data_IF_131755508476
#
_entry.id   IF_131755508476
#
_cell.length_a   1.000
_cell.length_b   1.000
_cell.length_c   1.000
_cell.angle_alpha   90.00
_cell.angle_beta   90.00
_cell.angle_gamma   90.00
#
_symmetry.space_group_name_H-M   'P 1'
#
loop_
_entity.id
_entity.type
_entity.pdbx_description
1 polymer ?
#
# COMPACT_ATOMS: atom_id res chain seq x y z
N UNK A 1 -31.84 7.12 37.44
CA UNK A 1 -33.25 8.04 38.29
C UNK A 1 -33.43 7.29 39.33
N UNK A 2 -33.77 5.67 39.29
CA UNK A 2 -34.98 4.89 40.13
C UNK A 2 -33.49 4.50 41.78
N UNK A 3 -32.45 4.21 40.78
CA UNK A 3 -31.84 3.59 41.74
C UNK A 3 -30.72 5.32 42.82
N UNK A 4 -29.95 6.31 42.16
CA UNK A 4 -30.45 7.38 42.80
C UNK A 4 -31.63 8.34 43.78
N UNK A 5 -33.07 7.85 43.49
CA UNK A 5 -33.79 7.84 44.36
C UNK A 5 -33.93 6.85 45.57
N UNK A 6 -33.91 5.49 44.99
CA UNK A 6 -33.56 4.50 45.74
C UNK A 6 -32.85 4.31 47.00
N UNK A 7 -31.46 5.42 46.48
CA UNK A 7 -30.15 5.58 47.45
C UNK A 7 -30.62 6.84 48.27
N UNK A 8 -31.48 7.86 47.88
CA UNK A 8 -31.77 8.72 48.31
C UNK A 8 -30.64 10.15 47.99
N UNK A 9 -29.77 10.23 47.12
CA UNK A 9 -29.20 10.55 46.12
C UNK A 9 -30.15 11.81 46.00
N UNK A 10 -31.66 11.67 45.20
CA UNK A 10 -32.29 12.89 44.82
C UNK A 10 -33.31 12.54 45.71
N UNK A 11 -34.26 13.57 46.05
CA UNK A 11 -35.31 13.64 46.79
C UNK A 11 -36.64 13.04 45.61
N UNK A 12 -38.02 12.97 46.41
CA UNK A 12 -39.31 12.23 45.46
C UNK A 12 -39.50 13.38 44.21
N UNK A 13 -39.44 14.91 44.61
CA UNK A 13 -39.75 15.92 43.74
C UNK A 13 -38.93 15.91 42.40
N UNK A 14 -37.56 15.67 43.05
CA UNK A 14 -36.55 15.65 41.79
C UNK A 14 -36.69 14.17 40.94
N UNK A 15 -36.98 13.16 41.58
CA UNK A 15 -36.72 12.00 40.71
C UNK A 15 -38.31 12.21 40.18
N UNK A 16 -39.32 12.94 40.42
CA UNK A 16 -40.28 12.92 39.49
C UNK A 16 -40.10 14.05 38.31
N UNK A 17 -39.94 15.71 38.54
CA UNK A 17 -39.17 15.93 37.71
C UNK A 17 -38.45 15.80 36.79
N UNK A 18 -37.32 14.67 37.03
CA UNK A 18 -36.28 14.36 36.26
C UNK A 18 -36.95 13.33 35.68
N UNK A 19 -38.39 12.53 35.33
CA UNK A 19 -38.50 11.76 35.03
C UNK A 19 -39.64 12.37 33.91
N UNK A 20 -39.95 13.07 33.92
CA UNK A 20 -40.46 14.44 32.78
C UNK A 20 -39.80 14.55 32.02
N UNK A 21 -38.66 15.48 32.35
CA UNK A 21 -37.42 15.97 31.84
C UNK A 21 -36.72 15.08 30.42
N UNK A 22 -36.85 16.00 29.34
CA UNK A 22 -36.19 15.51 28.05
C UNK A 22 -34.96 15.31 28.24
N UNK A 23 -33.98 14.05 28.69
CA UNK A 23 -32.79 13.96 27.73
C UNK A 23 -32.22 14.80 26.41
N UNK A 24 -31.78 15.91 26.82
CA UNK A 24 -31.43 16.39 25.82
C UNK A 24 -29.70 16.08 25.61
N UNK A 25 -29.64 15.39 24.76
CA UNK A 25 -28.09 15.43 24.34
C UNK A 25 -27.05 16.21 23.76
N UNK A 26 -26.33 16.84 24.34
CA UNK A 26 -25.63 17.54 23.64
C UNK A 26 -24.98 17.24 22.48
N UNK A 27 -24.67 18.05 21.36
CA UNK A 27 -24.16 17.44 19.86
C UNK A 27 -22.81 17.93 20.51
N UNK A 28 -21.94 16.74 20.93
CA UNK A 28 -21.04 16.41 20.99
C UNK A 28 -20.38 15.89 19.32
N UNK A 29 -19.57 17.13 19.27
CA UNK A 29 -18.74 17.30 17.92
C UNK A 29 -17.44 15.54 18.05
N UNK A 30 -19.02 14.60 16.99
CA UNK A 30 -18.35 13.24 16.84
C UNK A 30 -16.66 13.21 16.30
N UNK A 31 -15.95 12.05 17.26
CA UNK A 31 -14.58 12.39 17.12
C UNK A 31 -13.87 12.37 15.98
N UNK A 32 -15.07 11.74 14.55
CA UNK A 32 -14.65 12.23 13.33
C UNK A 32 -14.29 13.24 12.94
N UNK A 33 -15.41 14.32 13.43
CA UNK A 33 -15.41 15.71 12.44
C UNK A 33 -14.00 16.21 12.72
N UNK A 34 -13.05 16.55 13.44
CA UNK A 34 -12.18 16.63 14.58
C UNK A 34 -10.95 15.62 13.58
N UNK A 35 -11.05 14.56 13.70
CA UNK A 35 -9.86 13.85 12.81
C UNK A 35 -9.87 13.59 11.62
N UNK A 36 -8.63 14.22 11.16
CA UNK A 36 -8.20 14.85 9.82
C UNK A 36 -7.71 13.72 9.24
N UNK A 37 -7.42 12.68 9.66
CA UNK A 37 -6.98 11.04 8.61
C UNK A 37 -7.33 10.09 9.56
N UNK A 38 -8.61 9.46 9.34
CA UNK A 38 -9.24 9.05 10.15
C UNK A 38 -8.61 7.49 9.79
N UNK A 39 -8.29 7.16 8.53
CA UNK A 39 -8.07 5.70 8.20
C UNK A 39 -7.04 5.47 8.44
N UNK A 40 -6.16 6.90 8.73
CA UNK A 40 -4.36 6.41 9.18
C UNK A 40 -4.43 6.23 10.41
N UNK A 41 -5.62 7.49 11.44
CA UNK A 41 -5.82 7.18 12.99
C UNK A 41 -6.07 6.05 13.27
N UNK A 42 -6.75 4.74 12.99
CA UNK A 42 -6.96 3.42 12.65
C UNK A 42 -6.19 2.59 12.70
N UNK A 43 -5.40 2.43 11.42
CA UNK A 43 -3.94 2.33 11.18
C UNK A 43 -3.27 2.15 12.56
N UNK A 44 -2.56 3.86 12.66
CA UNK A 44 -1.90 3.86 13.73
C UNK A 44 -2.29 2.80 15.07
N UNK A 45 -3.76 3.19 15.47
CA UNK A 45 -4.11 2.33 16.43
C UNK A 45 -3.51 0.89 16.79
N UNK A 46 -3.88 0.35 15.61
CA UNK A 46 -3.70 -1.23 15.32
C UNK A 46 -1.91 -1.47 15.45
N UNK A 47 -1.71 -0.71 14.69
CA UNK A 47 0.17 -0.45 14.70
C UNK A 47 0.15 -0.16 16.77
N UNK A 48 0.29 0.32 17.26
CA UNK A 48 0.93 0.59 18.80
C UNK A 48 -0.12 -0.69 19.57
N UNK A 49 -1.01 -1.22 19.19
CA UNK A 49 -1.75 -2.85 19.52
C UNK A 49 -1.08 -3.72 19.59
N UNK A 50 0.06 -3.88 18.02
CA UNK A 50 1.02 -4.69 17.79
C UNK A 50 2.76 -4.16 18.59
N UNK A 51 2.71 -3.32 18.74
CA UNK A 51 3.68 -2.81 19.95
C UNK A 51 3.82 -3.28 21.22
N UNK A 52 2.70 -3.36 21.67
CA UNK A 52 2.38 -3.93 23.28
C UNK A 52 1.71 -2.69 23.91
N UNK A 53 1.08 -2.21 23.17
CA UNK A 53 0.08 -0.60 23.97
C UNK A 53 -1.36 -1.31 23.93
N UNK A 54 -1.84 -1.63 25.26
CA UNK A 54 -3.08 -1.81 25.20
C UNK A 54 -4.28 -1.00 25.33
N UNK A 55 -5.24 -1.12 24.96
CA UNK A 55 -6.20 -0.20 24.86
C UNK A 55 -6.64 0.85 25.53
N UNK A 56 -6.52 0.15 27.51
CA UNK A 56 -6.66 1.08 28.62
C UNK A 56 -5.20 1.90 28.51
N UNK A 57 -4.32 1.57 27.96
CA UNK A 57 -2.91 2.41 27.75
C UNK A 57 -3.12 3.61 27.22
N UNK A 58 -3.56 3.15 25.59
CA UNK A 58 -3.75 4.09 24.49
C UNK A 58 -4.71 5.31 24.97
N UNK A 59 -6.09 4.76 25.32
CA UNK A 59 -7.44 5.46 25.82
C UNK A 59 -7.32 6.63 27.01
N UNK A 60 -6.51 6.30 28.31
CA UNK A 60 -6.30 6.91 29.55
C UNK A 60 -4.51 7.28 29.60
N UNK A 61 -3.36 7.16 28.98
CA UNK A 61 -2.40 7.05 29.37
C UNK A 61 -2.28 8.63 29.03
N UNK A 62 -2.63 9.54 28.28
CA UNK A 62 -2.49 10.66 28.03
C UNK A 62 -1.02 10.51 26.85
N UNK A 63 -0.88 9.79 26.07
CA UNK A 63 0.60 9.50 25.46
C UNK A 63 -0.14 10.28 23.94
N UNK A 64 1.03 11.06 23.48
CA UNK A 64 1.46 11.88 21.95
C UNK A 64 2.05 10.74 21.50
N UNK A 65 1.73 10.53 20.16
CA UNK A 65 1.97 9.85 18.98
C UNK A 65 2.58 10.20 17.92
N UNK A 66 3.77 10.41 17.49
CA UNK A 66 4.44 11.25 16.18
C UNK A 66 4.20 10.35 15.27
N UNK A 67 3.51 10.60 14.20
CA UNK A 67 3.66 9.86 13.21
C UNK A 67 4.15 10.10 11.97
N UNK A 68 4.43 9.91 11.05
CA UNK A 68 4.88 9.61 9.72
C UNK A 68 4.26 10.75 8.80
N UNK A 69 3.02 10.59 9.02
CA UNK A 69 1.91 11.13 7.74
C UNK A 69 2.39 13.04 7.75
N UNK A 70 2.39 12.97 6.18
CA UNK A 70 2.70 14.70 5.74
C UNK A 70 1.08 14.91 5.32
N UNK A 71 0.74 15.91 6.38
CA UNK A 71 -0.54 16.13 6.48
C UNK A 71 -1.04 16.99 5.18
N UNK A 72 -0.26 17.71 4.66
CA UNK A 72 -0.30 18.48 3.40
C UNK A 72 -0.97 17.67 1.76
N UNK A 73 -0.12 16.27 1.73
CA UNK A 73 -0.17 15.53 1.06
C UNK A 73 -1.39 14.76 1.33
N UNK A 74 -1.94 14.58 2.59
CA UNK A 74 -2.83 13.53 3.14
C UNK A 74 -4.58 14.75 2.92
N UNK A 75 -4.30 15.73 2.73
CA UNK A 75 -5.12 16.86 2.13
C UNK A 75 -5.52 16.84 0.88
N UNK A 76 -4.42 16.58 0.32
CA UNK A 76 -4.64 16.72 -1.03
C UNK A 76 -5.34 15.51 -1.72
N UNK A 77 -4.68 14.77 -1.04
CA UNK A 77 -5.30 12.92 -1.52
C UNK A 77 -7.01 12.88 -1.02
N UNK A 78 -7.49 13.34 -0.21
CA UNK A 78 -8.78 13.31 0.16
C UNK A 78 -9.38 14.51 -0.59
N UNK A 79 -8.88 16.06 -1.12
CA UNK A 79 -9.63 16.22 -2.32
C UNK A 79 -9.82 15.80 -3.35
N UNK A 80 -8.35 15.32 -3.45
CA UNK A 80 -8.48 14.29 -4.86
C UNK A 80 -9.44 13.21 -5.36
N UNK A 81 -9.46 12.51 -4.08
CA UNK A 81 -10.13 11.43 -4.16
C UNK A 81 -11.85 11.74 -4.41
N UNK A 82 -12.33 12.97 -3.42
CA UNK A 82 -13.65 13.56 -4.04
C UNK A 82 -14.12 14.46 -5.04
N UNK A 83 -13.18 15.24 -5.77
CA UNK A 83 -13.20 15.69 -6.82
C UNK A 83 -12.56 15.28 -8.11
N UNK A 84 -12.30 14.23 -8.30
CA UNK A 84 -12.08 13.30 -9.55
C UNK A 84 -13.29 12.37 -9.60
N UNK A 85 -13.45 11.74 -8.08
CA UNK A 85 -14.93 10.57 -7.86
C UNK A 85 -16.15 11.53 -8.75
N UNK A 86 -16.53 12.71 -8.20
CA UNK A 86 -17.69 13.55 -8.47
C UNK A 86 -17.66 13.68 -9.54
N UNK A 87 -16.33 14.64 -10.58
CA UNK A 87 -16.49 15.03 -12.04
C UNK A 87 -16.77 13.96 -12.77
N UNK A 88 -16.51 12.66 -12.38
CA UNK A 88 -16.70 11.66 -12.98
C UNK A 88 -17.62 10.02 -13.50
N UNK A 89 -18.55 11.21 -12.62
CA UNK A 89 -19.96 10.67 -11.88
C UNK A 89 -19.99 9.67 -11.13
N UNK A 90 -19.07 9.36 -10.13
CA UNK A 90 -18.75 8.39 -9.25
C UNK A 90 -19.51 9.26 -7.90
N UNK A 91 -19.96 9.62 -8.06
CA UNK A 91 -20.41 10.26 -6.81
C UNK A 91 -21.15 9.25 -5.22
N UNK A 92 -21.67 8.43 -6.17
CA UNK A 92 -22.61 7.15 -5.28
C UNK A 92 -22.37 6.34 -4.57
N UNK A 93 -23.09 5.98 -3.16
CA UNK A 93 -22.29 5.47 -2.16
C UNK A 93 -21.20 4.17 -2.16
N UNK A 94 -21.37 3.75 -2.93
CA UNK A 94 -20.83 2.65 -3.50
C UNK A 94 -19.20 2.56 -3.86
N UNK A 95 -19.46 4.00 -4.94
CA UNK A 95 -18.16 4.30 -5.77
C UNK A 95 -17.35 4.38 -4.33
N UNK A 96 -16.32 4.53 -4.73
CA UNK A 96 -14.60 4.38 -3.33
C UNK A 96 -13.25 4.83 -4.47
N UNK A 97 -12.40 4.62 -3.62
CA UNK A 97 -11.12 5.10 -3.63
C UNK A 97 -10.66 5.24 -2.91
N UNK A 98 -9.38 4.72 -3.00
CA UNK A 98 -8.11 4.27 -1.79
C UNK A 98 -6.47 5.06 -2.61
N UNK A 99 -6.27 5.41 -1.12
CA UNK A 99 -4.63 5.57 -1.51
C UNK A 99 -3.97 6.03 -0.63
N UNK A 100 -2.56 5.21 -1.19
CA UNK A 100 -1.73 4.77 0.02
C UNK A 100 -0.25 5.00 -1.06
N UNK A 101 0.23 6.02 -0.04
CA UNK A 101 1.80 6.63 -0.28
C UNK A 101 2.83 6.29 1.03
N UNK A 102 3.95 6.01 0.65
CA UNK A 102 5.19 5.88 1.50
C UNK A 102 6.11 6.12 0.52
N UNK A 103 7.88 6.37 1.20
CA UNK A 103 8.77 6.82 1.27
C UNK A 103 9.51 5.81 0.40
N UNK A 104 10.47 5.35 -0.34
CA UNK A 104 10.60 3.63 -0.99
C UNK A 104 12.24 3.96 -0.15
N UNK A 105 12.50 5.23 0.55
CA UNK A 105 14.14 5.16 1.09
C UNK A 105 13.89 5.29 2.85
N UNK A 106 12.84 5.18 3.42
CA UNK A 106 12.86 5.18 4.69
C UNK A 106 11.73 4.32 5.31
N UNK A 107 10.97 4.47 4.24
CA UNK A 107 9.49 3.11 5.05
C UNK A 107 8.45 4.59 5.35
N UNK A 108 8.38 5.46 5.52
CA UNK A 108 7.66 6.33 6.09
C UNK A 108 6.36 6.75 5.13
N UNK A 109 4.96 6.37 5.94
CA UNK A 109 3.78 6.42 5.53
C UNK A 109 3.31 8.21 5.11
N UNK A 110 3.47 8.06 4.00
CA UNK A 110 2.98 10.06 4.17
C UNK A 110 1.83 10.12 3.65
N UNK A 111 0.88 9.37 2.98
CA UNK A 111 -0.81 9.15 2.53
C UNK A 111 -1.25 8.20 2.97
N UNK A 112 -2.81 8.24 3.30
CA UNK A 112 -3.25 6.87 3.92
C UNK A 112 -4.67 7.11 3.84
N UNK A 113 -5.16 6.84 2.63
CA UNK A 113 -6.79 6.84 2.67
C UNK A 113 -7.60 5.63 2.43
N UNK A 114 -8.20 5.00 3.04
CA UNK A 114 -8.78 3.94 3.17
C UNK A 114 -10.12 3.82 2.54
N UNK A 115 -10.34 5.10 2.02
CA UNK A 115 -12.08 5.60 0.97
C UNK A 115 -12.40 6.75 0.92
N UNK A 116 -13.45 7.22 0.54
CA UNK A 116 -13.73 8.41 0.18
C UNK A 116 -14.41 9.16 1.18
N UNK A 117 -15.06 8.30 2.15
CA UNK A 117 -15.87 9.09 3.45
C UNK A 117 -16.46 7.66 4.71
N UNK A 118 -15.05 8.43 5.63
CA UNK A 118 -14.74 7.25 6.33
C UNK A 118 -15.99 7.89 7.51
N UNK A 119 -17.01 8.66 7.65
CA UNK A 119 -18.16 8.51 8.31
C UNK A 119 -19.36 7.54 7.74
N UNK A 120 -19.32 7.51 6.67
CA UNK A 120 -20.15 6.26 5.89
C UNK A 120 -19.50 5.17 5.22
N UNK A 121 -18.19 4.94 5.50
CA UNK A 121 -17.71 3.34 5.47
C UNK A 121 -16.22 3.68 6.12
N UNK A 122 -16.09 2.80 6.88
CA UNK A 122 -14.82 2.43 7.93
C UNK A 122 -14.08 1.32 7.19
N UNK A 123 -14.37 0.45 6.01
CA UNK A 123 -13.76 0.07 5.60
C UNK A 123 -12.58 0.26 4.85
N UNK A 124 -11.11 -0.35 5.52
CA UNK A 124 -9.97 0.50 5.40
C UNK A 124 -9.56 -0.93 3.72
N UNK A 125 -9.69 -0.28 2.52
CA UNK A 125 -9.31 -0.30 1.22
C UNK A 125 -8.07 -0.83 1.19
N UNK A 126 -7.05 -0.06 1.70
CA UNK A 126 -5.89 0.16 1.72
C UNK A 126 -4.99 -1.12 2.44
N UNK A 127 -5.63 -1.81 3.21
CA UNK A 127 -5.27 -3.47 4.00
C UNK A 127 -6.38 -3.95 4.14
N UNK A 128 -7.32 -3.83 3.66
CA UNK A 128 -8.77 -4.85 3.86
C UNK A 128 -8.93 -5.30 2.76
N UNK A 129 -9.15 -4.41 1.66
CA UNK A 129 -9.91 -5.04 0.41
C UNK A 129 -8.67 -5.77 -0.11
N UNK A 130 -9.07 -6.90 -0.62
CA UNK A 130 -8.14 -7.92 -1.73
C UNK A 130 -8.58 -7.55 -3.19
N UNK A 131 -8.48 -6.66 -4.27
CA UNK A 131 -8.85 -6.67 -5.37
C UNK A 131 -7.76 -6.84 -6.40
N UNK A 132 -8.90 -7.56 -7.85
CA UNK A 132 -7.69 -8.09 -8.75
C UNK A 132 -6.81 -6.60 -9.44
N UNK A 133 -5.39 -6.46 -9.42
CA UNK A 133 -4.47 -5.26 -9.96
C UNK A 133 -5.31 -5.42 -11.70
N UNK A 134 -5.42 -5.65 -12.36
CA UNK A 134 -5.35 -6.10 -13.91
C UNK A 134 -3.97 -5.74 -14.22
N UNK A 135 -3.91 -5.29 -15.22
CA UNK A 135 -2.69 -5.22 -16.05
C UNK A 135 -1.50 -4.34 -14.93
N UNK A 136 -1.84 -3.71 -13.86
CA UNK A 136 -0.98 -3.12 -13.47
C UNK A 136 -0.03 -3.91 -12.80
N UNK A 137 -0.80 -5.55 -12.48
CA UNK A 137 0.47 -6.39 -12.07
C UNK A 137 1.50 -6.95 -13.32
N UNK A 138 1.50 -6.38 -14.27
CA UNK A 138 2.52 -6.57 -15.03
C UNK A 138 4.04 -6.35 -15.07
N UNK A 139 3.87 -5.17 -14.31
CA UNK A 139 5.51 -4.53 -13.91
C UNK A 139 6.14 -6.06 -12.83
N UNK A 140 5.62 -6.76 -12.56
CA UNK A 140 6.13 -7.93 -11.61
C UNK A 140 6.41 -9.11 -12.46
N UNK A 141 5.59 -9.09 -13.94
CA UNK A 141 5.94 -10.37 -14.98
C UNK A 141 7.01 -9.56 -15.51
N UNK A 142 7.24 -8.61 -15.99
CA UNK A 142 8.70 -8.03 -16.46
C UNK A 142 9.42 -8.05 -15.50
N UNK A 143 9.61 -7.31 -14.38
CA UNK A 143 10.54 -7.71 -13.43
C UNK A 143 10.90 -9.52 -13.51
N UNK A 144 10.51 -10.28 -13.34
CA UNK A 144 11.22 -11.90 -13.24
C UNK A 144 11.82 -11.97 -14.53
N UNK A 145 11.15 -11.06 -15.93
CA UNK A 145 11.50 -11.81 -17.51
C UNK A 145 12.81 -10.79 -17.19
N UNK A 146 13.32 -9.42 -16.58
CA UNK A 146 14.46 -8.97 -16.58
C UNK A 146 15.60 -9.85 -15.73
N UNK A 147 15.24 -10.19 -14.61
CA UNK A 147 16.13 -11.34 -13.70
C UNK A 147 16.79 -12.28 -14.42
N UNK A 148 15.95 -13.12 -15.41
CA UNK A 148 16.08 -14.04 -16.16
C UNK A 148 17.11 -13.24 -17.85
N UNK A 149 17.27 -12.44 -17.76
CA UNK A 149 18.75 -11.63 -18.60
C UNK A 149 17.82 -11.33 -19.80
N UNK A 150 15.94 -11.17 -20.25
CA UNK A 150 15.42 -10.59 -21.17
C UNK A 150 15.77 -9.15 -21.06
N UNK A 151 15.40 -8.42 -22.35
CA UNK A 151 16.24 -7.14 -22.07
C UNK A 151 14.99 -6.35 -22.66
N UNK A 152 14.60 -4.80 -22.06
CA UNK A 152 13.53 -4.20 -22.69
C UNK A 152 13.94 -4.13 -24.43
N UNK A 153 14.90 -4.02 -24.67
CA UNK A 153 15.20 -3.61 -26.50
C UNK A 153 14.98 -5.29 -26.90
N UNK A 154 14.94 -6.60 -26.49
CA UNK A 154 14.39 -7.52 -26.46
C UNK A 154 12.79 -7.47 -27.63
N UNK A 155 12.57 -8.29 -28.61
CA UNK A 155 11.75 -8.15 -29.75
C UNK A 155 10.92 -9.16 -29.41
N UNK A 156 9.56 -8.85 -29.12
CA UNK A 156 8.25 -9.86 -28.44
C UNK A 156 7.09 -9.34 -29.26
N UNK A 157 6.45 -10.49 -29.76
CA UNK A 157 5.40 -11.15 -30.67
C UNK A 157 4.19 -10.17 -30.00
N UNK A 158 3.57 -9.26 -30.69
CA UNK A 158 1.86 -8.87 -30.13
C UNK A 158 1.23 -9.27 -31.17
N UNK A 159 0.91 -10.17 -31.57
CA UNK A 159 -0.06 -11.40 -32.12
C UNK A 159 -0.74 -12.22 -31.23
N UNK A 160 -1.98 -12.92 -31.80
CA UNK A 160 -2.92 -14.04 -31.01
C UNK A 160 -2.23 -15.05 -30.19
N UNK A 161 -2.48 -14.99 -29.34
CA UNK A 161 -1.52 -16.12 -28.54
C UNK A 161 -2.58 -17.41 -27.87
N UNK A 162 -2.73 -18.58 -27.95
CA UNK A 162 -3.03 -19.60 -26.96
C UNK A 162 -2.17 -20.54 -25.90
N UNK A 163 -2.35 -20.36 -25.04
CA UNK A 163 -1.76 -21.40 -23.91
C UNK A 163 -2.56 -22.89 -23.06
N UNK A 164 -2.52 -23.50 -23.70
CA UNK A 164 -3.70 -24.56 -23.24
C UNK A 164 -4.86 -24.33 -23.60
N UNK A 165 -5.71 -24.03 -22.94
CA UNK A 165 -7.30 -23.38 -22.97
C UNK A 165 -7.15 -21.79 -22.59
N UNK A 166 -6.53 -21.25 -22.36
CA UNK A 166 -6.23 -19.74 -22.46
C UNK A 166 -5.76 -19.01 -23.45
N UNK A 167 -6.75 -17.93 -24.61
CA UNK A 167 -6.21 -17.42 -25.27
C UNK A 167 -6.62 -15.59 -25.38
N UNK A 168 -5.85 -14.89 -24.62
CA UNK A 168 -5.72 -13.55 -23.85
C UNK A 168 -5.73 -13.11 -25.24
N UNK A 169 -6.19 -11.85 -24.60
CA UNK A 169 -6.51 -10.67 -26.20
C UNK A 169 -6.22 -9.69 -25.83
N UNK A 170 -5.81 -8.53 -26.46
CA UNK A 170 -5.75 -7.33 -26.37
C UNK A 170 -6.81 -6.28 -26.46
N UNK A 171 -6.58 -5.30 -25.12
CA UNK A 171 -7.56 -4.00 -25.28
C UNK A 171 -7.93 -3.87 -27.21
N UNK A 172 -9.32 -3.84 -27.25
CA UNK A 172 -9.94 -3.87 -28.72
C UNK A 172 -9.34 -5.08 -29.92
N UNK A 173 -8.50 -5.40 -29.62
CA UNK A 173 -8.15 -6.51 -30.09
C UNK A 173 -6.90 -6.01 -30.86
N UNK A 174 -6.37 -5.20 -30.73
CA UNK A 174 -5.41 -4.21 -31.89
C UNK A 174 -4.18 -5.50 -31.48
N UNK A 175 -3.26 -5.66 -32.54
CA UNK A 175 -2.10 -6.29 -32.12
C UNK A 175 -0.83 -5.92 -33.15
N UNK A 176 0.18 -5.54 -32.35
CA UNK A 176 1.59 -4.82 -33.46
C UNK A 176 2.62 -5.55 -34.11
N UNK A 177 2.24 -7.15 -34.39
CA UNK A 177 3.51 -7.56 -34.62
C UNK A 177 4.91 -7.99 -33.92
N UNK A 178 6.13 -7.81 -34.36
CA UNK A 178 7.07 -7.55 -33.80
C UNK A 178 7.27 -6.29 -33.35
N UNK A 179 7.22 -6.01 -32.02
CA UNK A 179 7.86 -5.15 -30.69
C UNK A 179 8.51 -5.36 -29.93
N UNK A 180 9.23 -4.09 -29.43
CA UNK A 180 10.30 -3.71 -28.62
C UNK A 180 9.55 -4.46 -27.35
N UNK A 181 10.10 -5.12 -25.91
CA UNK A 181 9.89 -5.11 -25.01
C UNK A 181 9.05 -4.23 -24.24
N UNK A 182 10.01 -2.95 -23.74
CA UNK A 182 9.19 -1.83 -23.36
C UNK A 182 8.31 -1.19 -24.11
N UNK A 183 8.06 -1.64 -25.55
CA UNK A 183 7.19 -0.94 -26.19
C UNK A 183 5.30 -1.69 -25.40
N UNK A 184 6.14 -2.83 -25.28
CA UNK A 184 4.87 -3.86 -25.24
C UNK A 184 3.98 -3.31 -23.80
N UNK A 185 5.20 -3.03 -22.78
CA UNK A 185 4.43 -2.55 -21.47
C UNK A 185 4.12 -1.16 -21.60
N UNK A 186 4.28 -0.31 -22.30
CA UNK A 186 3.95 1.04 -22.41
C UNK A 186 2.74 0.70 -22.79
N UNK A 187 2.16 0.23 -24.11
CA UNK A 187 0.87 -0.38 -24.26
C UNK A 187 0.06 -1.24 -23.94
N UNK A 188 0.65 -1.74 -23.16
CA UNK A 188 -0.13 -2.36 -21.99
C UNK A 188 -0.61 -3.97 -22.96
N UNK A 189 0.27 -4.49 -23.62
CA UNK A 189 -0.17 -5.69 -24.78
C UNK A 189 0.04 -6.68 -23.56
N UNK A 190 -1.37 -7.08 -23.91
CA UNK A 190 -2.17 -8.61 -22.67
C UNK A 190 -1.34 -9.93 -23.36
N UNK A 191 -1.22 -10.34 -25.09
CA UNK A 191 -0.13 -11.16 -25.73
C UNK A 191 1.16 -11.06 -25.07
N UNK A 192 1.75 -10.15 -24.66
CA UNK A 192 3.05 -9.86 -24.97
C UNK A 192 3.23 -9.94 -22.97
N UNK A 193 2.95 -9.73 -22.24
CA UNK A 193 2.77 -10.29 -21.18
C UNK A 193 2.28 -11.83 -20.81
N UNK A 194 1.48 -12.73 -21.70
CA UNK A 194 1.40 -14.17 -21.33
C UNK A 194 2.23 -15.24 -22.18
N UNK A 195 2.97 -14.45 -22.92
CA UNK A 195 4.42 -14.74 -23.62
C UNK A 195 5.39 -14.62 -22.41
N UNK A 196 5.59 -13.33 -22.04
CA UNK A 196 6.92 -13.19 -21.12
C UNK A 196 6.36 -14.33 -19.50
N UNK A 197 4.98 -14.65 -19.37
CA UNK A 197 5.09 -15.39 -17.88
C UNK A 197 5.50 -16.66 -18.73
N UNK A 198 5.06 -17.61 -19.56
CA UNK A 198 5.16 -18.56 -20.13
C UNK A 198 6.64 -19.17 -20.59
N UNK A 199 7.33 -18.04 -21.01
CA UNK A 199 9.03 -18.03 -21.24
C UNK A 199 9.26 -18.43 -19.70
N UNK A 200 9.26 -17.21 -18.36
CA UNK A 200 9.96 -17.22 -17.40
C UNK A 200 9.20 -18.40 -16.48
N UNK A 201 8.13 -18.74 -16.48
CA UNK A 201 7.38 -19.93 -15.85
C UNK A 201 6.50 -18.96 -14.59
N UNK A 202 5.68 -19.48 -14.54
CA UNK A 202 4.61 -19.14 -13.02
C UNK A 202 5.34 -19.22 -12.37
N UNK A 203 5.84 -19.50 -11.51
CA UNK A 203 6.89 -19.82 -10.34
C UNK A 203 7.68 -19.04 -10.71
N UNK A 204 8.36 -18.43 -11.19
CA UNK A 204 9.66 -16.95 -11.55
C UNK A 204 8.76 -15.74 -11.01
N UNK A 205 7.35 -15.71 -11.42
CA UNK A 205 6.56 -14.52 -11.34
C UNK A 205 5.99 -14.56 -10.02
N UNK A 206 5.59 -15.88 -9.01
CA UNK A 206 4.61 -15.62 -7.95
C UNK A 206 5.86 -15.76 -6.84
N UNK A 207 7.10 -16.30 -7.33
CA UNK A 207 8.34 -16.01 -6.65
C UNK A 207 9.01 -14.37 -6.43
N UNK A 208 8.80 -13.63 -8.04
CA UNK A 208 9.01 -11.94 -8.00
C UNK A 208 7.89 -11.27 -6.96
N UNK A 209 7.10 -12.07 -7.10
CA UNK A 209 5.69 -11.20 -6.53
C UNK A 209 5.86 -10.74 -4.70
N UNK A 210 6.38 -12.65 -4.38
CA UNK A 210 6.63 -12.63 -3.39
C UNK A 210 7.61 -11.97 -2.25
N UNK A 211 8.52 -11.69 -2.76
CA UNK A 211 9.94 -10.91 -2.90
C UNK A 211 10.07 -9.80 -2.58
N UNK A 212 8.70 -9.04 -3.49
CA UNK A 212 8.47 -7.85 -3.14
C UNK A 212 7.47 -7.22 -2.55
N UNK A 213 7.17 -8.32 -1.50
CA UNK A 213 6.49 -8.06 -0.65
C UNK A 213 4.65 -8.25 -0.82
N UNK A 214 4.21 -9.10 -2.11
CA UNK A 214 2.95 -9.30 -2.11
C UNK A 214 2.88 -10.75 -1.18
N UNK A 215 1.75 -10.96 0.17
CA UNK A 215 1.78 -11.83 0.50
C UNK A 215 0.73 -12.41 0.64
N UNK A 216 -0.18 -11.58 -0.04
CA UNK A 216 -1.81 -12.50 -0.02
C UNK A 216 -1.41 -13.25 -1.24
N UNK A 217 -2.24 -14.55 -1.31
CA UNK A 217 -1.87 -15.71 -1.45
C UNK A 217 -2.47 -15.54 -3.26
N UNK A 218 -1.88 -16.43 -4.17
CA UNK A 218 -1.47 -16.23 -5.67
C UNK A 218 -1.65 -17.51 -6.14
N UNK A 219 -2.69 -17.49 -7.03
CA UNK A 219 -3.05 -19.09 -7.84
C UNK A 219 -1.38 -19.59 -8.71
N UNK A 220 -1.66 -20.34 -9.15
CA UNK A 220 -0.33 -20.81 -9.74
C UNK A 220 -0.64 -21.13 -11.00
N UNK A 221 -1.53 -20.00 -11.83
CA UNK A 221 -2.31 -20.13 -13.37
C UNK A 221 -1.65 -19.19 -14.23
N UNK A 222 -1.53 -19.44 -15.15
CA UNK A 222 -1.41 -18.08 -17.07
C UNK A 222 -1.86 -16.63 -16.41
N UNK A 223 -3.26 -16.95 -15.88
CA UNK A 223 -3.90 -15.50 -16.11
C UNK A 223 -3.31 -14.55 -15.29
N UNK A 224 -2.94 -14.70 -14.00
CA UNK A 224 -1.81 -14.43 -13.23
C UNK A 224 -1.22 -12.80 -13.70
N UNK A 225 -0.43 -13.19 -15.10
CA UNK A 225 0.40 -12.15 -15.87
C UNK A 225 -0.49 -11.03 -16.42
N UNK A 226 -2.16 -11.34 -16.04
CA UNK A 226 -3.09 -10.08 -16.44
C UNK A 226 -3.98 -9.25 -15.22
N UNK A 227 -2.82 -9.91 -14.04
CA UNK A 227 -2.78 -9.27 -12.52
C UNK A 227 -4.61 -10.04 -12.47
N UNK A 228 -4.92 -11.07 -12.76
CA UNK A 228 -6.58 -11.81 -12.13
C UNK A 228 -6.72 -12.32 -10.77
N UNK A 229 -5.82 -12.28 -9.82
CA UNK A 229 -5.45 -12.84 -8.52
C UNK A 229 -5.67 -11.23 -7.80
N UNK A 230 -6.45 -11.19 -6.77
CA UNK A 230 -6.64 -9.81 -5.81
C UNK A 230 -5.53 -10.18 -4.87
N UNK A 231 -5.25 -8.59 -4.49
CA UNK A 231 -4.34 -8.11 -4.03
C UNK A 231 -4.45 -6.98 -3.02
N UNK A 232 -3.81 -6.46 -1.71
CA UNK A 232 -4.24 -5.32 -1.18
C UNK A 232 -3.04 -4.29 -1.52
N UNK A 233 -4.00 -3.25 -1.56
CA UNK A 233 -2.96 -2.02 -2.07
C UNK A 233 -1.97 -1.61 -0.94
N UNK A 234 -1.75 -2.18 0.06
CA UNK A 234 -1.09 -1.83 0.45
C UNK A 234 0.17 -2.58 0.30
N UNK A 235 0.29 -3.83 0.05
CA UNK A 235 1.17 -5.00 0.23
C UNK A 235 1.64 -4.32 -1.98
N UNK A 236 0.41 -3.86 -2.85
CA UNK A 236 0.88 -3.84 -3.90
C UNK A 236 1.65 -2.70 -4.39
N UNK A 237 1.29 -1.62 -3.34
CA UNK A 237 2.28 -0.33 -3.34
C UNK A 237 3.87 -0.91 -2.76
N UNK A 238 4.09 -1.33 -1.97
CA UNK A 238 5.11 -1.88 -0.97
C UNK A 238 5.84 -1.93 -2.51
N UNK A 239 5.74 -3.48 -3.22
CA UNK A 239 6.29 -4.09 -4.33
C UNK A 239 6.62 -3.18 -5.54
N UNK A 240 5.61 -1.88 -5.84
CA UNK A 240 6.31 -0.90 -6.67
C UNK A 240 7.37 0.06 -5.74
N UNK A 241 7.43 -0.22 -4.82
CA UNK A 241 8.94 0.78 -3.88
C UNK A 241 10.23 -0.02 -4.35
N UNK A 242 9.96 -1.40 -4.67
CA UNK A 242 11.26 -1.98 -5.05
C UNK A 242 11.85 -0.87 -6.17
N UNK A 243 11.21 -1.00 -7.43
CA UNK A 243 10.99 -0.30 -8.76
C UNK A 243 11.71 1.05 -8.14
N UNK A 244 10.91 1.76 -7.42
CA UNK A 244 11.83 3.32 -7.30
C UNK A 244 13.02 2.90 -6.60
N UNK A 245 13.73 2.48 -5.96
CA UNK A 245 15.01 2.44 -4.61
C UNK A 245 15.69 1.02 -5.25
N UNK A 246 15.92 0.96 -6.49
CA UNK A 246 17.13 0.01 -7.26
C UNK A 246 16.99 -1.06 -6.89
N UNK A 247 15.79 -1.97 -6.41
CA UNK A 247 15.80 -3.34 -6.19
C UNK A 247 15.65 -3.29 -4.73
N UNK A 248 15.83 -2.26 -4.07
CA UNK A 248 14.86 -2.60 -2.39
C UNK A 248 14.00 -2.36 -2.34
N UNK A 249 13.24 -3.67 -0.93
CA UNK A 249 12.47 -3.45 -0.39
C UNK A 249 12.33 -2.93 1.00
N UNK A 250 11.42 -1.78 1.37
CA UNK A 250 11.15 -1.42 2.41
C UNK A 250 10.07 -1.61 3.35
N UNK A 251 10.11 -1.33 4.10
CA UNK A 251 9.00 -2.27 5.00
C UNK A 251 8.03 -0.54 5.49
N UNK A 252 7.31 -0.28 5.38
CA UNK A 252 6.51 0.75 5.50
C UNK A 252 6.00 0.91 6.94
N UNK A 253 5.84 1.64 7.42
CA UNK A 253 5.64 2.73 8.76
C UNK A 253 5.07 3.56 9.72
N UNK A 254 4.53 3.96 10.37
CA UNK A 254 3.71 5.04 10.77
C UNK A 254 3.91 6.04 11.76
N UNK A 255 4.55 5.05 12.93
CA UNK A 255 4.61 5.53 13.91
C UNK A 255 6.33 5.69 14.08
N UNK A 256 6.09 7.22 14.16
CA UNK A 256 8.16 7.25 14.65
C UNK A 256 8.66 7.56 16.05
N UNK A 257 7.51 7.87 17.00
CA UNK A 257 7.96 8.02 17.96
C UNK A 257 6.35 8.10 18.82
N UNK A 258 6.38 7.44 20.21
CA UNK A 258 5.43 7.78 21.31
C UNK A 258 6.16 8.13 22.30
N UNK A 259 5.29 8.87 22.99
CA UNK A 259 5.78 10.19 24.41
C UNK A 259 4.94 9.89 25.22
N UNK A 260 5.32 10.09 26.66
CA UNK A 260 4.13 9.96 27.57
C UNK A 260 3.83 11.39 27.95
N UNK A 261 2.66 11.96 28.95
CA UNK A 261 2.05 13.36 28.71
C UNK A 261 3.04 14.30 29.61
N UNK A 262 4.21 13.40 29.77
CA UNK A 262 5.26 14.13 30.40
C UNK A 262 6.95 14.18 29.91
N UNK A 263 6.54 14.25 27.95
CA UNK A 263 7.33 14.20 27.37
C UNK A 263 8.01 13.05 27.68
N UNK A 264 8.55 11.76 28.18
CA UNK A 264 9.38 10.85 27.88
C UNK A 264 9.01 10.16 26.92
N UNK A 265 9.55 9.87 26.08
CA UNK A 265 9.89 8.80 24.92
C UNK A 265 9.80 7.38 25.39
N UNK A 266 8.68 6.63 25.16
CA UNK A 266 8.38 5.21 25.88
C UNK A 266 8.59 4.26 24.87
N UNK A 267 8.48 4.61 23.31
CA UNK A 267 8.83 3.80 21.56
C UNK A 267 9.56 4.72 21.39
N UNK A 268 10.60 4.51 19.97
CA UNK A 268 11.37 5.33 19.13
C UNK A 268 11.02 3.80 17.74
N UNK A 269 10.50 4.47 16.51
CA UNK A 269 10.86 3.27 15.38
C UNK A 269 12.34 2.74 15.09
N UNK A 270 12.26 1.73 15.03
CA UNK A 270 13.63 0.90 14.70
C UNK A 270 14.11 1.76 13.22
N UNK A 271 15.55 1.92 12.74
CA UNK A 271 15.41 1.55 11.54
C UNK A 271 15.12 0.99 10.44
N UNK A 272 14.19 0.96 9.46
CA UNK A 272 13.21 0.58 9.01
C UNK A 272 13.90 -1.05 8.08
N UNK A 273 13.43 -1.79 8.42
CA UNK A 273 14.18 -3.23 7.31
C UNK A 273 14.05 -2.71 6.00
N UNK A 274 15.19 -3.02 5.61
CA UNK A 274 15.16 -2.78 4.03
C UNK A 274 15.95 -4.14 3.48
N UNK A 275 15.53 -4.89 2.63
CA UNK A 275 16.30 -6.14 1.57
C UNK A 275 16.26 -5.76 0.57
N UNK A 276 17.54 -6.19 0.08
CA UNK A 276 17.67 -6.51 -1.98
C UNK A 276 17.39 -7.05 -2.31
N UNK A 277 16.08 -7.59 -3.25
CA UNK A 277 15.43 -8.57 -3.75
C UNK A 277 15.48 -8.52 -5.46
N UNK A 278 15.99 -7.17 -5.76
CA UNK A 278 15.93 -7.02 -7.30
C UNK A 278 17.14 -6.82 -7.97
N UNK A 279 17.71 -7.10 -8.61
CA UNK A 279 19.12 -6.51 -9.75
C UNK A 279 18.91 -4.66 -9.60
N UNK A 280 19.69 -4.06 -9.10
CA UNK A 280 19.66 -2.67 -9.68
C UNK A 280 19.67 -2.71 -11.33
N UNK A 281 19.97 -3.39 -12.06
CA UNK A 281 19.69 -2.98 -14.04
C UNK A 281 18.10 -3.66 -14.05
N UNK A 282 17.09 -4.38 -12.88
CA UNK A 282 16.26 -4.79 -13.20
C UNK A 282 15.32 -3.54 -12.69
N UNK A 283 15.52 -2.65 -11.67
CA UNK A 283 15.04 -1.84 -11.31
C UNK A 283 15.41 -0.50 -11.85
N UNK A 284 16.19 -0.65 -12.92
CA UNK A 284 16.66 0.68 -14.14
C UNK A 284 15.88 0.23 -15.32
N UNK A 285 15.94 -0.91 -15.61
CA UNK A 285 15.09 -1.47 -16.61
C UNK A 285 13.54 -1.04 -16.96
N UNK A 286 13.17 -1.49 -15.55
CA UNK A 286 11.62 -1.22 -15.40
C UNK A 286 11.32 -0.19 -14.93
N UNK A 287 11.90 1.29 -14.11
CA UNK A 287 11.73 2.67 -14.82
C UNK A 287 12.25 3.29 -15.87
N UNK A 288 13.23 2.61 -16.95
CA UNK A 288 12.89 3.05 -18.09
C UNK A 288 11.87 2.50 -18.83
N UNK A 289 11.26 1.53 -18.64
CA UNK A 289 10.13 0.85 -19.53
C UNK A 289 8.50 1.82 -18.82
N UNK A 290 9.20 1.75 -17.10
CA UNK A 290 7.39 2.38 -16.81
C UNK A 290 7.46 4.21 -16.91
N UNK A 291 8.15 5.02 -17.37
CA UNK A 291 8.52 6.39 -17.28
C UNK A 291 7.69 6.24 -18.98
N UNK A 292 8.19 5.27 -19.85
CA UNK A 292 7.08 5.53 -21.03
C UNK A 292 5.78 5.33 -21.01
N UNK A 293 5.26 4.76 -20.04
CA UNK A 293 3.95 4.49 -19.87
C UNK A 293 3.20 5.95 -19.37
N UNK A 294 4.05 7.17 -18.81
CA UNK A 294 3.46 7.88 -18.57
C UNK A 294 4.53 8.68 -19.90
N UNK A 295 4.83 8.90 -20.38
CA UNK A 295 4.89 10.16 -21.48
C UNK A 295 4.44 9.32 -22.59
N UNK A 296 4.31 8.25 -23.26
CA UNK A 296 3.94 7.97 -24.48
C UNK A 296 2.74 7.26 -24.67
N UNK A 297 2.29 6.23 -23.32
CA UNK A 297 2.03 5.07 -22.92
C UNK A 297 0.30 5.56 -22.37
N UNK A 298 -0.65 4.71 -21.55
CA UNK A 298 -1.98 4.39 -21.06
C UNK A 298 -1.58 5.18 -19.60
N UNK A 299 -0.79 5.62 -19.58
CA UNK A 299 -0.98 6.54 -17.93
C UNK A 299 -0.06 7.82 -18.35
N UNK A 300 -0.70 8.70 -19.52
CA UNK A 300 -0.35 9.86 -19.81
C UNK A 300 -0.79 11.16 -18.93
N UNK A 301 -2.34 10.89 -18.28
CA UNK A 301 -3.17 11.62 -17.51
C UNK A 301 -2.16 11.75 -16.16
N UNK A 302 -1.58 11.23 -15.58
CA UNK A 302 -1.08 10.81 -14.71
C UNK A 302 1.12 12.14 -14.65
N UNK A 303 0.89 12.78 -16.05
CA UNK A 303 2.48 13.53 -16.15
C UNK A 303 2.81 14.61 -14.92
N UNK A 304 3.36 14.50 -13.74
CA UNK A 304 3.29 15.58 -13.25
C UNK A 304 4.44 16.66 -13.54
N UNK A 305 5.11 16.17 -14.96
CA UNK A 305 6.10 17.68 -14.96
C UNK A 305 7.71 16.85 -14.53
N UNK A 306 7.85 16.32 -13.27
CA UNK A 306 8.99 15.27 -12.88
C UNK A 306 9.33 14.24 -13.26
N UNK A 307 10.30 13.84 -13.22
CA UNK A 307 10.80 11.95 -13.50
C UNK A 307 9.86 11.28 -12.39
N UNK A 308 8.88 10.36 -13.18
CA UNK A 308 8.31 9.62 -12.74
C UNK A 308 8.02 8.68 -13.78
N UNK A 309 8.09 7.06 -12.58
CA UNK A 309 7.10 6.30 -13.74
C UNK A 309 6.26 5.14 -13.33
N UNK A 310 5.20 4.55 -13.76
CA UNK A 310 4.06 4.01 -13.54
C UNK A 310 3.37 3.07 -14.51
N UNK A 311 2.26 2.45 -13.89
CA UNK A 311 1.59 1.26 -14.83
C UNK A 311 -0.01 1.53 -14.61
N UNK A 312 -0.68 1.29 -15.40
CA UNK A 312 -2.43 1.57 -15.19
C UNK A 312 -2.43 0.41 -15.10
N UNK A 313 -3.41 -0.50 -13.99
CA UNK A 313 -4.49 -1.30 -14.02
C UNK A 313 -5.90 -1.23 -14.61
N UNK A 314 -6.60 -1.78 -14.76
CA UNK A 314 -8.07 -1.99 -15.68
C UNK A 314 -8.53 -3.60 -15.16
N UNK A 315 -9.39 -4.18 -14.56
CA UNK A 315 -9.50 -5.44 -14.59
C UNK A 315 -10.85 -5.36 -16.10
N UNK A 316 -10.90 -7.24 -16.72
CA UNK A 316 -11.59 -6.93 -18.14
C UNK A 316 -13.31 -7.01 -17.88
N UNK A 317 -13.57 -6.67 -16.46
CA UNK A 317 -14.90 -6.63 -16.15
C UNK A 317 -15.07 -4.96 -16.25
N UNK A 318 -13.87 -4.12 -15.90
CA UNK A 318 -14.27 -2.89 -15.49
C UNK A 318 -14.96 -2.57 -14.16
N UNK A 319 -14.67 -3.60 -12.98
CA UNK A 319 -14.67 -3.00 -11.75
C UNK A 319 -13.87 -2.20 -10.65
N UNK A 320 -12.64 -2.64 -11.34
CA UNK A 320 -11.47 -2.19 -10.53
C UNK A 320 -10.22 -1.45 -11.77
N UNK A 321 -9.84 -0.26 -11.23
CA UNK A 321 -9.05 0.20 -11.86
C UNK A 321 -8.26 1.10 -10.91
N UNK A 322 -6.86 0.95 -11.30
CA UNK A 322 -5.33 1.38 -10.64
C UNK A 322 -4.68 1.86 -11.32
N UNK A 323 -3.78 3.07 -10.57
CA UNK A 323 -2.72 3.30 -10.87
C UNK A 323 -1.45 3.50 -10.21
N UNK A 324 -0.46 2.70 -10.54
CA UNK A 324 0.61 2.39 -9.63
C UNK A 324 1.60 3.58 -10.25
N UNK A 325 2.58 4.02 -9.27
CA UNK A 325 3.39 4.80 -9.85
C UNK A 325 4.47 5.54 -8.48
N UNK A 326 5.45 5.62 -9.20
CA UNK A 326 6.88 6.51 -8.18
C UNK A 326 7.64 8.10 -8.68
N UNK A 327 7.80 8.34 -8.34
CA UNK A 327 9.30 8.90 -8.14
C UNK A 327 10.32 8.51 -7.33
N UNK A 328 11.43 8.91 -7.46
CA UNK A 328 12.47 8.98 -6.50
C UNK A 328 12.55 8.74 -5.57
N UNK A 329 11.68 9.51 -4.63
CA UNK A 329 11.02 10.07 -3.50
C UNK A 329 9.68 9.02 -2.56
N UNK A 330 9.06 9.29 -3.50
CA UNK A 330 7.95 8.77 -3.21
C UNK A 330 7.03 7.46 -4.09
N UNK A 331 6.69 6.73 -3.39
CA UNK A 331 5.46 5.53 -4.13
C UNK A 331 4.36 5.96 -3.68
N UNK A 332 3.15 5.36 -4.59
CA UNK A 332 1.80 5.84 -4.42
C UNK A 332 0.66 5.38 -5.44
N UNK A 333 0.27 4.09 -4.81
CA UNK A 333 -1.03 3.55 -5.32
C UNK A 333 -2.30 4.25 -4.72
N UNK A 334 -3.08 4.08 -6.29
CA UNK A 334 -4.36 4.14 -6.44
C UNK A 334 -5.30 3.57 -6.34
N UNK A 335 -6.36 3.26 -6.04
CA UNK A 335 -7.70 2.22 -6.70
C UNK A 335 -8.72 3.11 -6.83
N UNK A 336 -9.64 2.93 -7.77
CA UNK A 336 -10.75 2.90 -7.57
C UNK A 336 -11.82 1.77 -8.02
N UNK A 337 -13.05 1.79 -7.21
CA UNK A 337 -13.81 0.49 -7.50
C UNK A 337 -15.35 1.19 -6.99
N UNK A 338 -16.12 0.38 -6.92
CA UNK A 338 -17.18 -0.12 -6.09
C UNK A 338 -17.35 -1.18 -5.18
N UNK A 339 -17.24 -1.10 -4.18
CA UNK A 339 -17.67 -1.70 -2.81
C UNK A 339 -18.55 -3.02 -3.12
N UNK A 340 -19.37 -3.12 -3.61
CA UNK A 340 -20.29 -3.91 -4.10
C UNK A 340 -19.80 -5.01 -5.43
N UNK A 341 -18.92 -4.55 -5.70
CA UNK A 341 -17.92 -5.42 -7.03
C UNK A 341 -18.49 -5.36 -8.33
N UNK A 342 -19.57 -4.25 -8.38
CA UNK A 342 -20.58 -4.23 -9.72
C UNK A 342 -19.69 -3.16 -10.68
N UNK A 343 -19.52 -3.54 -12.06
CA UNK A 343 -18.99 -2.76 -12.68
C UNK A 343 -19.29 -1.11 -13.15
N UNK A 344 -18.22 -0.70 -13.28
CA UNK A 344 -18.22 0.85 -13.44
C UNK A 344 -18.10 1.21 -15.03
N UNK A 345 -18.61 2.87 -15.17
CA UNK A 345 -18.54 3.24 -16.49
C UNK A 345 -17.35 2.51 -17.48
N UNK A 346 -17.20 1.80 -18.82
CA UNK A 346 -15.95 1.62 -19.13
C UNK A 346 -14.90 3.20 -19.88
N UNK A 347 -15.89 4.23 -19.20
CA UNK A 347 -14.91 5.15 -19.46
C UNK A 347 -14.01 5.32 -18.38
N UNK A 348 -13.69 4.59 -16.97
CA UNK A 348 -13.05 4.65 -15.70
C UNK A 348 -12.47 3.33 -16.10
N UNK A 349 -11.24 3.71 -16.52
CA UNK A 349 -9.79 3.01 -16.24
C UNK A 349 -8.53 3.19 -15.93
N UNK A 350 -7.67 2.74 -15.54
CA UNK A 350 -6.57 3.04 -14.96
C UNK A 350 -5.20 4.34 -14.87
N UNK A 351 -5.91 4.79 -16.61
CA UNK A 351 -5.48 5.85 -16.95
C UNK A 351 -6.21 7.14 -17.14
N UNK A 352 -7.30 7.06 -16.30
CA UNK A 352 -8.56 7.72 -16.17
C UNK A 352 -8.22 8.81 -15.06
N UNK A 353 -9.76 7.98 -14.15
CA UNK A 353 -9.88 8.62 -12.75
C UNK A 353 -8.17 8.33 -11.60
N UNK A 354 -8.16 6.91 -11.88
CA UNK A 354 -6.77 6.63 -10.45
C UNK A 354 -5.79 7.46 -11.30
N UNK A 355 -5.01 7.31 -12.40
CA UNK A 355 -4.12 8.65 -12.65
C UNK A 355 -4.52 9.76 -12.31
N UNK A 356 -5.49 10.22 -12.35
CA UNK A 356 -5.82 11.78 -12.25
C UNK A 356 -5.73 12.44 -11.06
N UNK A 357 -6.27 11.09 -9.87
CA UNK A 357 -6.16 11.25 -8.52
C UNK A 357 -4.47 11.31 -7.94
N UNK A 358 -3.45 10.64 -8.74
CA UNK A 358 -2.31 9.97 -8.54
C UNK A 358 -1.64 11.53 -8.72
N UNK A 359 -1.72 11.63 -9.93
CA UNK A 359 -1.03 13.55 -10.13
C UNK A 359 -1.28 14.86 -9.34
N UNK A 360 -3.13 14.56 -8.75
CA UNK A 360 -3.24 15.46 -7.73
C UNK A 360 -2.82 15.66 -6.48
N UNK A 361 -2.44 14.38 -6.12
CA UNK A 361 -1.35 13.50 -4.47
C UNK A 361 -0.04 14.01 -4.60
N UNK A 362 0.52 12.99 -5.71
CA UNK A 362 1.81 13.49 -6.30
C UNK A 362 2.12 15.30 -6.77
N UNK A 363 1.57 15.84 -6.96
CA UNK A 363 2.48 17.40 -7.12
C UNK A 363 2.62 17.80 -6.02
N UNK A 364 1.52 17.73 -4.87
CA UNK A 364 1.72 18.16 -3.41
C UNK A 364 2.60 17.32 -2.94
N UNK A 365 3.13 16.08 -2.74
CA UNK A 365 3.34 15.47 -1.76
C UNK A 365 5.08 15.52 -2.86
N UNK A 366 4.91 15.52 -3.82
CA UNK A 366 6.46 15.51 -4.47
C UNK A 366 7.28 17.38 -3.78
N UNK A 367 6.42 18.31 -3.87
CA UNK A 367 7.05 19.45 -3.89
C UNK A 367 8.17 20.13 -2.96
N UNK A 368 8.69 19.39 -1.72
CA UNK A 368 10.08 19.34 -1.34
C UNK A 368 11.02 18.82 -1.62
N UNK A 369 11.07 17.98 -2.72
CA UNK A 369 11.95 17.00 -3.34
C UNK A 369 12.05 17.81 -4.46
N UNK A 370 11.79 18.76 -5.04
CA UNK A 370 12.06 19.85 -6.47
C UNK A 370 12.21 18.51 -7.43
N UNK A 371 12.97 18.46 -8.23
CA UNK A 371 13.44 17.49 -9.40
C UNK A 371 14.17 16.62 -9.16
N UNK A 372 14.08 15.45 -8.29
CA UNK A 372 14.78 14.69 -7.71
C UNK A 372 15.03 13.41 -9.09
N UNK A 373 15.93 13.15 -9.68
CA UNK A 373 16.33 11.67 -10.46
C UNK A 373 16.66 10.78 -9.79
N UNK A 374 16.03 9.50 -10.64
CA UNK A 374 16.28 8.40 -10.08
C UNK A 374 18.22 8.24 -10.12
N UNK A 375 18.63 7.63 -9.16
CA UNK A 375 19.93 7.45 -8.85
C UNK A 375 20.13 5.86 -9.02
N UNK A 376 20.40 5.16 -10.33
CA UNK A 376 20.81 4.44 -10.91
C UNK A 376 20.81 4.28 -11.92
N UNK A 377 21.78 3.36 -12.69
CA UNK A 377 22.57 3.62 -14.48
C UNK A 377 21.77 3.64 -15.33
N UNK A 378 21.36 4.30 -16.25
CA UNK A 378 20.47 4.96 -17.62
C UNK A 378 20.72 3.88 -18.42
N UNK A 379 19.10 3.16 -18.29
CA UNK A 379 18.73 2.38 -19.82
C UNK A 379 18.32 3.25 -21.28
N UNK A 380 19.17 2.76 -22.24
CA UNK A 380 18.85 3.51 -23.52
C UNK A 380 17.73 2.10 -23.75
N UNK A 381 16.57 3.24 -24.25
CA UNK A 381 15.49 2.19 -25.06
C UNK A 381 15.52 2.87 -26.24
N UNK A 382 16.01 1.53 -27.40
CA UNK A 382 16.68 1.94 -28.65
C UNK A 382 15.03 2.21 -29.05
N UNK A 383 15.29 3.40 -30.12
CA UNK A 383 13.41 2.90 -30.90
C UNK A 383 13.32 2.37 -31.90
N UNK A 384 12.09 1.99 -31.93
CA UNK A 384 11.33 1.29 -32.34
C UNK A 384 11.72 1.16 -34.04
N UNK A 385 12.23 0.13 -34.95
CA UNK A 385 12.79 0.27 -36.10
C UNK A 385 14.23 -0.17 -36.41
N UNK A 386 14.87 0.63 -35.20
CA UNK A 386 16.20 0.15 -35.04
C UNK A 386 17.05 -0.60 -34.20
N UNK A 387 16.12 -1.69 -33.64
CA UNK A 387 16.38 -2.46 -32.92
C UNK A 387 16.67 -4.29 -34.08
N UNK A 388 17.80 -4.74 -33.41
CA UNK A 388 18.10 -5.83 -34.37
C UNK A 388 17.81 -7.21 -34.24
N UNK A 389 16.59 -7.38 -35.38
CA UNK A 389 15.50 -8.32 -34.81
C UNK A 389 16.15 -9.93 -33.91
N UNK A 390 17.04 -10.14 -34.04
CA UNK A 390 18.14 -11.25 -33.96
C UNK A 390 17.67 -12.28 -32.67
N UNK A 391 16.70 -11.41 -31.28
CA UNK A 391 16.65 -12.67 -30.82
C UNK A 391 15.07 -11.60 -30.34
N UNK A 392 13.76 -12.76 -30.81
CA UNK A 392 12.75 -12.56 -30.77
C UNK A 392 11.72 -13.43 -29.93
N UNK A 393 11.20 -13.15 -28.20
CA UNK A 393 10.59 -13.83 -27.62
C UNK A 393 9.21 -14.70 -28.46
N UNK A 394 8.91 -15.95 -28.41
CA UNK A 394 8.20 -16.53 -28.73
C UNK A 394 7.89 -16.78 -30.33
N UNK A 395 8.98 -16.79 -31.12
CA UNK A 395 9.34 -17.53 -32.26
C UNK A 395 10.18 -18.78 -32.40
N UNK A 396 9.94 -19.39 -31.39
CA UNK A 396 10.60 -20.59 -31.27
C UNK A 396 9.43 -21.47 -31.76
N UNK A 397 9.85 -21.95 -32.47
CA UNK A 397 9.15 -23.40 -33.17
C UNK A 397 9.96 -24.97 -32.07
N UNK A 398 10.19 -24.36 -30.69
CA UNK A 398 11.08 -25.30 -29.95
C UNK A 398 9.79 -26.19 -29.18
N UNK A 399 9.58 -27.17 -29.74
CA UNK A 399 9.55 -28.42 -28.80
C UNK A 399 9.25 -28.20 -27.11
N UNK A 400 7.82 -28.21 -26.46
CA UNK A 400 7.89 -28.65 -25.26
C UNK A 400 8.60 -28.99 -24.52
N UNK A 401 9.76 -28.46 -23.68
CA UNK A 401 10.16 -29.27 -22.46
C UNK A 401 9.33 -29.67 -21.51
N UNK A 402 9.02 -30.89 -21.75
CA UNK A 402 8.18 -31.63 -20.44
C UNK A 402 8.35 -30.68 -19.53
N UNK A 403 7.21 -30.41 -18.12
CA UNK A 403 7.68 -29.71 -17.25
C UNK A 403 7.19 -30.73 -16.27
N UNK A 404 8.14 -31.94 -15.91
CA UNK A 404 7.57 -32.64 -14.90
C UNK A 404 6.29 -31.92 -14.02
N UNK A 405 5.28 -32.01 -13.44
CA UNK A 405 4.61 -32.38 -12.81
C UNK A 405 5.20 -33.12 -11.10
N UNK A 406 6.29 -31.93 -11.04
CA UNK A 406 6.78 -32.18 -9.30
C UNK A 406 5.03 -31.06 -8.46
N UNK A 407 4.99 -32.42 -7.71
CA UNK A 407 3.63 -31.70 -6.63
C UNK A 407 4.29 -31.36 -5.47
N UNK A 408 3.97 -30.05 -5.45
CA UNK A 408 4.65 -29.32 -4.51
C UNK A 408 3.89 -28.95 -3.57
N UNK A 409 4.76 -29.90 -2.34
CA UNK A 409 4.31 -29.86 -1.09
C UNK A 409 4.27 -28.26 -0.54
N UNK A 410 2.94 -27.53 -0.35
CA UNK A 410 3.19 -26.18 0.57
C UNK A 410 3.56 -26.08 1.83
N UNK A 411 3.47 -26.98 2.34
CA UNK A 411 3.93 -27.35 3.68
C UNK A 411 5.79 -26.98 4.66
N UNK A 412 6.89 -27.01 3.42
CA UNK A 412 8.07 -26.58 3.61
C UNK A 412 8.29 -25.40 3.01
N UNK A 413 8.01 -24.88 4.03
CA UNK A 413 8.52 -23.21 4.29
C UNK A 413 9.83 -22.81 4.97
N UNK A 414 10.81 -22.94 4.37
CA UNK A 414 11.97 -22.60 5.10
C UNK A 414 12.70 -22.12 3.32
N UNK A 415 13.07 -20.74 3.46
CA UNK A 415 13.53 -20.39 1.89
C UNK A 415 14.96 -20.22 2.17
N UNK A 416 15.59 -21.13 0.66
CA UNK A 416 16.49 -21.62 0.38
C UNK A 416 17.33 -20.31 0.23
N UNK A 417 18.24 -19.86 1.13
CA UNK A 417 19.24 -18.63 1.41
C UNK A 417 20.21 -18.51 0.30
N UNK A 418 20.68 -17.44 -0.16
CA UNK A 418 22.24 -18.00 -1.42
C UNK A 418 23.09 -17.75 -0.25
N UNK A 419 24.59 -19.18 -0.54
CA UNK A 419 25.15 -19.12 0.19
C UNK A 419 26.09 -18.43 0.95
N UNK A 420 26.35 -16.86 0.30
CA UNK A 420 26.58 -15.74 0.75
C UNK A 420 25.57 -15.02 1.61
N UNK A 421 24.95 -15.52 2.10
CA UNK A 421 23.86 -15.15 3.22
C UNK A 421 24.01 -16.12 4.53
N UNK A 422 24.01 -16.91 4.35
CA UNK A 422 24.20 -18.06 5.78
C UNK A 422 25.21 -17.98 6.07
N UNK A 423 26.28 -17.27 5.30
CA UNK A 423 27.86 -17.13 6.22
C UNK A 423 27.98 -15.41 7.11
N UNK A 424 26.72 -15.18 7.08
CA UNK A 424 26.68 -13.91 7.61
C UNK A 424 25.75 -14.12 8.89
N UNK A 425 24.57 -14.74 8.99
CA UNK A 425 24.13 -15.75 10.06
C UNK A 425 24.73 -16.40 11.01
N UNK A 426 25.49 -17.12 10.70
CA UNK A 426 26.34 -17.97 11.19
C UNK A 426 27.50 -17.29 11.83
N UNK A 427 27.45 -16.07 11.65
CA UNK A 427 28.73 -15.24 12.54
C UNK A 427 28.11 -14.47 13.41
N UNK A 428 26.63 -14.02 13.57
CA UNK A 428 25.85 -13.36 14.27
C UNK A 428 25.40 -14.32 15.42
N UNK A 429 25.42 -15.59 15.63
CA UNK A 429 25.05 -16.98 16.33
C UNK A 429 26.08 -17.03 16.85
N UNK A 430 27.07 -16.54 17.68
CA UNK A 430 28.40 -17.27 17.80
C UNK A 430 29.01 -16.41 18.78
N UNK A 431 28.38 -15.29 19.51
CA UNK A 431 27.91 -14.46 20.70
C UNK A 431 27.08 -15.54 21.71
N UNK A 432 27.64 -15.88 22.90
CA UNK A 432 27.01 -16.50 23.90
C UNK A 432 25.98 -15.18 24.64
N UNK A 433 25.00 -15.06 25.17
CA UNK A 433 23.87 -14.38 25.69
C UNK A 433 24.40 -14.84 27.15
N UNK A 434 24.87 -13.84 27.95
CA UNK A 434 25.14 -14.08 29.27
C UNK A 434 23.69 -13.69 29.86
N UNK A 435 23.04 -14.89 30.12
CA UNK A 435 21.82 -14.72 31.11
C UNK A 435 21.94 -14.29 32.15
N UNK A 436 21.50 -12.53 32.70
CA UNK A 436 21.68 -12.26 34.33
C UNK A 436 19.67 -12.70 34.46
N UNK A 437 19.79 -13.84 35.37
CA UNK A 437 18.42 -13.91 35.80
C UNK A 437 18.16 -12.73 37.20
N UNK A 438 16.69 -12.46 37.01
CA UNK A 438 16.69 -11.09 38.05
C UNK A 438 16.01 -12.27 39.53
N UNK A 439 17.10 -11.47 40.70
CA UNK A 439 16.77 -11.89 41.85
C UNK A 439 15.36 -11.77 42.47
N UNK A 440 14.74 -12.29 43.17
CA UNK A 440 13.38 -11.87 43.46
C UNK A 440 13.52 -10.84 44.29
N UNK A 441 12.36 -9.33 44.28
CA UNK A 441 12.54 -8.67 45.30
C UNK A 441 11.97 -9.15 46.53
N UNK A 442 12.54 -8.54 47.86
CA UNK A 442 11.99 -9.05 49.36
C UNK A 442 10.48 -7.94 49.60
N UNK A 443 9.81 -8.91 50.08
CA UNK A 443 8.67 -8.69 50.71
C UNK A 443 8.26 -7.50 51.56
N UNK A 444 8.30 -6.26 51.55
CA UNK A 444 8.11 -5.58 52.41
C UNK A 444 6.69 -5.00 52.85
N UNK A 445 6.36 -5.96 54.27
CA UNK A 445 5.45 -6.04 55.05
C UNK A 445 5.21 -4.05 55.32
N UNK A 446 4.17 -3.92 54.67
CA UNK A 446 3.63 -2.09 55.41
C UNK A 446 2.60 -2.52 56.49
N UNK A 447 2.28 -1.84 57.28
CA UNK A 447 1.40 -1.81 58.39
C UNK A 447 0.61 -0.92 58.12
N UNK A 448 -1.02 -0.97 58.81
CA UNK A 448 -1.84 0.30 58.42
C UNK A 448 -1.61 1.72 58.94
N UNK A 449 -1.57 2.88 58.32
CA UNK A 449 -1.82 3.98 58.81
C UNK A 449 -2.89 4.63 58.74
N UNK A 450 -4.36 5.08 59.31
CA UNK A 450 -5.12 6.20 59.67
C UNK A 450 -5.42 7.01 58.72
N UNK A 451 -6.85 7.08 58.72
CA UNK A 451 -7.52 8.16 57.61
C UNK A 451 -7.30 9.48 58.20
N UNK A 452 -7.41 10.80 57.14
CA UNK A 452 -7.11 11.97 57.23
C UNK A 452 -8.22 12.25 56.47
N UNK A 453 -9.65 13.12 56.63
CA UNK A 453 -10.25 13.89 56.23
C UNK A 453 -10.31 14.60 54.66
N UNK A 454 -11.16 15.09 53.69
CA UNK A 454 -10.66 15.91 52.49
C UNK A 454 -11.15 17.07 52.77
N UNK A 455 -9.71 17.97 52.29
CA UNK A 455 -9.97 19.60 53.05
C UNK A 455 -10.45 19.66 51.26
N UNK A 456 -11.70 20.65 51.62
CA UNK A 456 -12.29 21.44 50.42
C UNK A 456 -11.96 22.40 49.11
N UNK A 457 -12.02 22.69 47.67
CA UNK A 457 -11.43 23.16 47.18
C UNK A 457 -12.59 24.68 46.93
N UNK A 458 -12.28 25.38 46.70
CA UNK A 458 -13.02 26.99 46.72
C UNK A 458 -13.39 26.82 45.43
N UNK A 459 -14.18 27.45 44.95
CA UNK A 459 -15.26 27.45 43.60
C UNK A 459 -14.94 29.18 43.55
N UNK A 460 -14.18 29.18 42.31
CA UNK A 460 -13.82 30.47 41.62
C UNK A 460 -15.25 31.16 41.04
N UNK A 461 -15.75 32.43 41.12
CA UNK A 461 -17.20 32.65 40.61
C UNK A 461 -16.50 33.75 39.51
N UNK A 462 -17.40 33.82 38.08
CA UNK A 462 -16.62 34.14 36.84
C UNK A 462 -17.62 35.62 37.31
N UNK A 463 -16.67 36.87 37.22
CA UNK A 463 -17.48 38.75 36.82
C UNK A 463 -17.77 38.81 35.37
N UNK A 464 -18.99 39.18 35.17
CA UNK A 464 -18.98 39.75 33.99
C UNK A 464 -18.50 40.84 33.27
N UNK A 465 -19.21 40.75 31.81
CA UNK A 465 -19.70 41.98 31.30
C UNK A 465 -18.87 43.27 31.19
N UNK A 466 -18.31 43.57 30.00
CA UNK A 466 -18.63 44.69 28.98
C UNK A 466 -18.17 44.08 27.43
#
# INVERSE_FOLDING_TARGET
LTRMYKMRYITTEEYEKAKEEKVHLAKVPQFYTTNKAPYFCDYVMKELEKLGFDETEISQGGYKVVTTLDYKAQKAANEAILRNLRGWGLGGEKNQAAVFSFSPIDGKILVYSGGKDYTKSQYDRVTQAVRPPGSSFKPIVYAAAMEKGISPNDMIEDRPLTIGQWSPRNYGNKYRGKIPVYTALMVSSNVCAARLIKEVGIRSVIQTARVLGIETPLEYDYTIALGSNGVKLFEFTRAYGAFANGGYVVQPYAIERVETSRGKVVYKAPKTKITHQLSMNTAAEMTAMMKTVITNGTGRAANIGKPAAGKTGTTDDNKDAYFMGYTPNIVTGVWVGNDDNTVMNKSIQGGTVPALIWKDVMKVATEPYGKAEFNYPQVELVPFGSVNPNKVIGDTAAKPKQEEQEEIDLNETEPVLPESVRKIDQQQQQKPIQNQTPKPAAAVTTKPQTTAAPVPIPMAVPEGVR
#
